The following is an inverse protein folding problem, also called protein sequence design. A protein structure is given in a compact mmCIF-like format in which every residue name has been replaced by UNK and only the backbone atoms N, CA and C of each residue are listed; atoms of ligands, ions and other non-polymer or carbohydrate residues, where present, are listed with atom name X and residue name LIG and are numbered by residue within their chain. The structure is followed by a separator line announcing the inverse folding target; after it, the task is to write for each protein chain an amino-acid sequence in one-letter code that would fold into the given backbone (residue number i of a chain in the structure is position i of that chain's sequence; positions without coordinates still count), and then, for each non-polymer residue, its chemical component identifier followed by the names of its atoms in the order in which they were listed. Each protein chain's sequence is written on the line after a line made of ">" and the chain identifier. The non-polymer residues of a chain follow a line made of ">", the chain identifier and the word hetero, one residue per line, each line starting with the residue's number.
data_IF_810798636834
#
_entry.id   IF_810798636834
#
_cell.length_a   1.000
_cell.length_b   1.000
_cell.length_c   1.000
_cell.angle_alpha   90.00
_cell.angle_beta   90.00
_cell.angle_gamma   90.00
#
_symmetry.space_group_name_H-M   'P 1'
#
loop_
_entity.id
_entity.type
_entity.pdbx_description
1 polymer ?
#
# COMPACT_ATOMS: atom_id res chain seq x y z
N UNK A 1 3.12 -9.48 20.70
CA UNK A 1 3.70 -9.32 19.10
C UNK A 1 3.61 -10.78 18.78
N UNK A 2 2.60 -10.93 17.72
CA UNK A 2 2.74 -12.14 16.93
C UNK A 2 2.64 -12.10 15.40
N UNK A 3 4.11 -13.06 14.69
CA UNK A 3 4.03 -13.03 13.46
C UNK A 3 3.42 -14.74 13.01
N UNK A 4 2.78 -14.74 11.81
CA UNK A 4 2.12 -15.69 11.64
C UNK A 4 2.31 -15.55 9.52
N UNK A 5 2.68 -16.40 8.90
CA UNK A 5 2.85 -17.08 7.77
C UNK A 5 1.68 -17.36 7.15
N UNK A 6 1.13 -16.94 6.51
CA UNK A 6 -0.29 -16.89 5.74
C UNK A 6 0.00 -16.78 4.23
N UNK A 7 -0.82 -18.19 3.78
CA UNK A 7 -1.13 -18.22 2.23
C UNK A 7 -2.58 -18.14 1.48
N UNK A 8 -2.73 -17.61 1.17
CA UNK A 8 -3.86 -16.84 0.84
C UNK A 8 -4.35 -17.21 -0.46
N UNK A 9 -5.07 -17.81 -1.04
CA UNK A 9 -5.24 -18.31 -3.27
C UNK A 9 -5.92 -17.68 -3.38
N UNK A 10 -5.51 -16.86 -4.60
CA UNK A 10 -5.91 -15.82 -5.23
C UNK A 10 -5.95 -16.28 -6.79
N UNK A 11 -7.03 -16.65 -6.96
CA UNK A 11 -7.44 -17.64 -8.89
C UNK A 11 -6.49 -18.89 -8.31
N UNK A 12 -5.58 -18.86 -9.73
CA UNK A 12 -4.34 -19.74 -9.61
C UNK A 12 -3.32 -19.78 -9.33
N UNK A 13 -2.99 -18.77 -8.64
CA UNK A 13 -2.03 -18.39 -7.57
C UNK A 13 -2.14 -18.28 -6.19
N UNK A 14 -1.04 -18.62 -5.30
CA UNK A 14 -1.01 -18.62 -4.41
C UNK A 14 -0.11 -16.82 -4.04
N UNK A 15 -0.73 -15.96 -2.75
CA UNK A 15 -0.18 -15.36 -2.21
C UNK A 15 -0.03 -15.60 -0.94
N UNK A 16 1.68 -16.00 -0.45
CA UNK A 16 2.30 -16.27 0.91
C UNK A 16 2.88 -14.95 1.02
N UNK A 17 2.55 -14.52 2.68
CA UNK A 17 2.71 -13.30 3.27
C UNK A 17 3.09 -13.40 4.76
N UNK A 18 3.42 -12.31 5.15
CA UNK A 18 3.50 -12.41 6.63
C UNK A 18 2.42 -11.17 7.02
N UNK A 19 2.10 -11.68 7.85
CA UNK A 19 1.13 -10.98 9.14
C UNK A 19 1.35 -10.91 10.25
N UNK A 20 1.68 -9.56 10.57
CA UNK A 20 2.26 -9.37 12.21
C UNK A 20 1.27 -8.37 12.92
N UNK A 21 1.31 -8.92 14.10
CA UNK A 21 -0.23 -8.30 15.08
C UNK A 21 0.80 -7.93 16.39
N UNK A 22 0.41 -7.41 16.60
CA UNK A 22 0.95 -5.71 17.93
C UNK A 22 -0.10 -6.89 18.89
N UNK A 23 0.02 -7.23 20.56
CA UNK A 23 -0.67 -7.48 21.48
C UNK A 23 -2.11 -6.52 21.07
N UNK A 24 -1.90 -5.36 20.91
CA UNK A 24 -3.37 -4.11 21.15
C UNK A 24 -3.14 -3.73 19.67
N UNK A 25 -3.52 -4.16 18.63
CA UNK A 25 -3.04 -3.75 16.97
C UNK A 25 -4.81 -2.84 16.80
N UNK A 26 -4.75 -1.41 17.05
CA UNK A 26 -5.49 -0.31 16.33
C UNK A 26 -5.79 -0.15 15.08
N UNK A 27 -5.51 -1.05 13.99
CA UNK A 27 -5.74 -1.18 12.85
C UNK A 27 -5.07 -2.24 11.62
N UNK A 28 -5.35 -2.46 11.14
CA UNK A 28 -4.21 -3.00 9.76
C UNK A 28 -3.76 -2.32 8.46
N UNK A 29 -2.67 -2.58 8.20
CA UNK A 29 -2.29 -2.10 6.83
C UNK A 29 -1.59 -3.29 6.33
N UNK A 30 -2.61 -3.22 4.87
CA UNK A 30 -2.20 -3.98 4.01
C UNK A 30 -1.20 -3.23 2.73
N UNK A 31 -0.02 -4.04 2.21
CA UNK A 31 0.85 -3.39 1.68
C UNK A 31 1.19 -4.04 -0.06
N UNK A 32 1.13 -3.23 -0.85
CA UNK A 32 1.02 -3.72 -2.01
C UNK A 32 2.76 -3.29 -2.56
N UNK A 33 3.39 -4.41 -2.70
CA UNK A 33 4.64 -4.62 -2.78
C UNK A 33 4.94 -5.15 -4.35
N UNK A 34 5.73 -4.41 -5.27
CA UNK A 34 6.29 -4.56 -6.46
C UNK A 34 7.45 -5.42 -6.49
N UNK A 35 7.94 -6.51 -6.56
CA UNK A 35 8.90 -6.69 -6.30
C UNK A 35 9.61 -6.40 -7.81
N UNK A 36 10.70 -5.55 -7.56
CA UNK A 36 11.71 -5.29 -8.86
C UNK A 36 12.42 -6.59 -9.05
N UNK A 37 12.55 -7.35 -10.52
CA UNK A 37 13.20 -8.49 -10.94
C UNK A 37 14.68 -7.86 -9.64
N UNK A 38 15.15 -8.95 -9.12
CA UNK A 38 16.39 -9.20 -8.64
C UNK A 38 16.51 -8.24 -7.49
N UNK A 39 15.42 -7.99 -6.73
CA UNK A 39 15.56 -7.26 -5.33
C UNK A 39 16.07 -8.29 -4.26
N UNK A 40 15.67 -9.68 -4.73
CA UNK A 40 15.41 -10.53 -3.65
C UNK A 40 14.01 -10.93 -2.58
N UNK A 41 13.18 -9.92 -3.29
CA UNK A 41 12.06 -9.62 -1.78
C UNK A 41 11.97 -8.68 -1.64
N UNK A 42 11.19 -7.55 -1.39
CA UNK A 42 11.62 -6.79 -0.18
C UNK A 42 11.50 -7.03 1.20
N UNK A 43 11.85 -8.44 1.77
CA UNK A 43 11.79 -8.46 2.88
C UNK A 43 13.11 -8.50 3.14
N UNK A 44 14.35 -8.25 2.59
CA UNK A 44 15.63 -7.71 3.00
C UNK A 44 16.00 -6.26 2.82
N UNK A 45 15.10 -5.26 2.16
CA UNK A 45 15.12 -3.84 1.81
C UNK A 45 15.01 -3.25 3.01
N UNK A 46 16.20 -2.88 3.62
CA UNK A 46 16.01 -2.44 5.40
C UNK A 46 15.26 -1.47 5.61
N UNK A 47 15.03 -0.55 5.01
CA UNK A 47 14.26 0.67 4.40
C UNK A 47 12.48 0.49 4.61
N UNK A 48 12.34 -0.71 3.77
CA UNK A 48 10.87 -1.10 4.19
C UNK A 48 10.68 -1.85 5.39
N UNK A 49 11.76 -2.75 5.70
CA UNK A 49 12.02 -3.35 7.28
C UNK A 49 11.41 -2.06 8.07
N UNK A 50 12.26 -0.62 7.84
CA UNK A 50 11.87 0.28 9.26
C UNK A 50 10.79 0.65 8.77
N UNK A 51 10.06 1.16 8.06
CA UNK A 51 8.56 1.31 7.80
C UNK A 51 7.70 0.35 8.51
N UNK A 52 8.04 -0.98 8.14
CA UNK A 52 7.10 -1.88 8.91
C UNK A 52 7.15 -1.94 10.58
N UNK A 53 8.40 -1.93 10.91
CA UNK A 53 8.41 -1.84 12.37
C UNK A 53 8.25 -0.27 13.03
N UNK A 54 8.15 0.81 12.09
CA UNK A 54 6.77 2.33 13.00
C UNK A 54 5.44 1.67 13.02
N UNK A 55 5.49 1.08 12.12
CA UNK A 55 3.70 0.88 12.40
C UNK A 55 3.58 -0.12 13.51
N UNK A 56 4.30 -1.27 13.45
CA UNK A 56 4.46 -1.83 14.80
C UNK A 56 4.44 -1.17 16.23
N UNK A 57 5.52 -0.65 15.98
CA UNK A 57 5.58 0.10 17.14
C UNK A 57 4.07 1.01 17.75
N UNK A 58 3.63 1.55 16.77
CA UNK A 58 2.01 2.57 16.82
C UNK A 58 1.12 1.64 17.09
N UNK A 59 1.52 0.14 17.29
CA UNK A 59 0.39 -0.36 17.39
C UNK A 59 -0.48 -0.76 15.70
N UNK A 60 -0.15 -0.76 15.19
CA UNK A 60 -0.84 -0.91 13.49
C UNK A 60 -0.04 -2.38 13.15
N UNK A 61 -0.97 -3.00 12.75
CA UNK A 61 -0.53 -4.59 11.88
C UNK A 61 -0.58 -4.63 10.71
N UNK A 62 0.25 -5.09 10.47
CA UNK A 62 1.39 -5.48 8.43
C UNK A 62 0.67 -6.43 8.71
N UNK A 63 -0.10 -6.60 6.82
CA UNK A 63 0.06 -7.40 6.44
C UNK A 63 1.11 -7.38 5.21
N UNK A 64 2.01 -8.16 4.62
CA UNK A 64 3.01 -8.32 3.27
C UNK A 64 2.79 -9.73 2.65
N UNK A 65 2.59 -9.65 1.24
CA UNK A 65 3.14 -10.45 0.58
C UNK A 65 4.40 -10.41 -0.28
N UNK A 66 5.10 -11.80 -0.20
CA UNK A 66 6.08 -11.87 -1.33
C UNK A 66 5.33 -12.03 -2.37
N UNK A 67 4.85 -10.78 -3.77
CA UNK A 67 4.77 -11.45 -4.23
C UNK A 67 5.83 -11.83 -5.96
N UNK A 68 6.11 -13.15 -5.74
CA UNK A 68 6.37 -13.87 -6.74
C UNK A 68 6.38 -13.43 -7.75
N UNK A 69 7.41 -13.24 -8.98
CA UNK A 69 7.61 -12.50 -10.39
C UNK A 69 6.47 -13.15 -10.64
N UNK A 70 5.97 -11.78 -10.40
CA UNK A 70 4.82 -11.61 -11.69
C UNK A 70 5.24 -11.17 -12.99
N UNK A 71 5.67 -12.35 -13.85
CA UNK A 71 6.27 -12.33 -14.86
C UNK A 71 5.70 -11.56 -15.63
N UNK A 72 5.66 -10.14 -15.83
CA UNK A 72 5.34 -9.62 -17.22
C UNK A 72 5.69 -10.21 -18.49
N UNK A 73 4.84 -9.87 -18.63
CA UNK A 73 4.68 -10.96 -20.57
C UNK A 73 6.42 -11.00 -21.30
N UNK A 74 6.26 -12.06 -21.19
CA UNK A 74 7.75 -12.33 -21.83
C UNK A 74 8.62 -11.26 -22.99
N UNK A 75 9.04 -10.51 -21.89
CA UNK A 75 9.99 -9.54 -22.73
C UNK A 75 11.61 -10.16 -22.61
N UNK A 76 12.31 -10.24 -22.99
CA UNK A 76 13.69 -11.46 -23.16
C UNK A 76 14.70 -10.28 -22.66
N UNK A 77 14.62 -8.99 -22.60
CA UNK A 77 15.28 -8.00 -22.31
C UNK A 77 15.22 -7.21 -21.18
N UNK A 78 15.40 -7.83 -20.08
CA UNK A 78 15.34 -7.49 -18.45
C UNK A 78 15.08 -6.05 -18.35
N UNK A 79 13.99 -5.23 -19.02
CA UNK A 79 13.24 -4.11 -18.58
C UNK A 79 11.78 -4.46 -18.76
N UNK A 80 10.78 -5.13 -17.82
CA UNK A 80 9.52 -5.08 -17.97
C UNK A 80 8.59 -3.70 -17.50
N UNK A 81 8.25 -3.51 -18.38
CA UNK A 81 7.53 -1.76 -18.38
C UNK A 81 5.85 -2.60 -18.49
N UNK A 82 5.54 -2.38 -17.01
CA UNK A 82 4.31 -2.59 -15.88
C UNK A 82 3.28 -1.31 -17.33
N UNK A 83 2.26 -2.33 -17.31
CA UNK A 83 0.99 -1.67 -18.34
C UNK A 83 0.05 -1.67 -16.87
N UNK A 84 -1.29 -0.94 -17.83
CA UNK A 84 -2.16 -0.48 -16.73
C UNK A 84 -3.05 -2.03 -16.51
N UNK A 85 -3.21 -3.18 -17.68
CA UNK A 85 -3.37 -4.26 -17.75
C UNK A 85 -2.93 -4.97 -16.19
N UNK A 86 -1.52 -5.06 -16.32
CA UNK A 86 -0.92 -5.66 -14.95
C UNK A 86 -1.27 -4.97 -13.64
N UNK A 87 -1.28 -3.90 -13.07
CA UNK A 87 -2.08 -2.95 -12.96
C UNK A 87 -3.46 -3.57 -11.83
N UNK A 88 -3.64 -3.60 -12.93
CA UNK A 88 -5.62 -4.14 -12.40
C UNK A 88 -5.73 -5.97 -12.13
N UNK A 89 -4.49 -6.41 -13.01
CA UNK A 89 -4.05 -7.83 -12.27
C UNK A 89 -3.75 -7.89 -11.08
N UNK A 90 -2.67 -6.84 -10.57
CA UNK A 90 -2.61 -7.00 -9.05
C UNK A 90 -3.47 -6.46 -8.17
N UNK A 91 -4.01 -5.49 -8.38
CA UNK A 91 -5.13 -5.16 -7.73
C UNK A 91 -6.11 -6.16 -7.14
N UNK A 92 -6.53 -7.02 -8.41
CA UNK A 92 -7.18 -8.17 -8.04
C UNK A 92 -6.70 -9.33 -7.34
N UNK A 93 -5.95 -9.65 -7.33
CA UNK A 93 -5.16 -10.78 -6.20
C UNK A 93 -5.07 -9.82 -5.01
N UNK A 94 -4.10 -8.49 -4.77
CA UNK A 94 -4.58 -7.95 -3.85
C UNK A 94 -6.05 -7.32 -2.87
N UNK A 95 -7.11 -7.45 -4.00
CA UNK A 95 -8.57 -7.51 -3.42
C UNK A 95 -8.77 -8.89 -2.74
N UNK A 96 -8.29 -10.47 -3.09
CA UNK A 96 -8.14 -11.51 -2.55
C UNK A 96 -7.54 -11.34 -1.03
N UNK A 97 -6.35 -10.38 -1.01
CA UNK A 97 -6.12 -10.07 0.74
C UNK A 97 -6.48 -9.83 1.65
N UNK A 98 -7.33 -8.24 0.62
CA UNK A 98 -8.15 -7.49 1.18
C UNK A 98 -9.35 -8.34 2.24
N UNK A 99 -10.08 -9.24 1.47
CA UNK A 99 -11.12 -10.15 1.56
C UNK A 99 -10.87 -11.24 2.75
N UNK A 100 -9.67 -11.39 2.74
CA UNK A 100 -9.44 -12.32 3.24
C UNK A 100 -9.14 -11.95 5.02
N UNK A 101 -8.41 -10.89 5.12
CA UNK A 101 -8.40 -9.94 6.20
C UNK A 101 -10.13 -9.75 6.91
N UNK A 102 -10.96 -9.36 5.81
CA UNK A 102 -11.87 -9.16 6.49
C UNK A 102 -12.63 -10.52 7.14
N UNK A 103 -12.31 -11.88 6.87
CA UNK A 103 -12.77 -12.91 7.51
C UNK A 103 -11.88 -13.56 8.36
N UNK A 104 -10.99 -13.44 8.59
CA UNK A 104 -10.35 -13.72 9.25
C UNK A 104 -10.12 -13.58 11.15
N UNK A 105 -10.05 -14.29 11.67
CA UNK A 105 -10.84 -13.92 13.61
C UNK A 105 -10.23 -13.08 13.75
N UNK A 106 -8.71 -13.11 13.43
CA UNK A 106 -7.89 -12.11 14.06
C UNK A 106 -7.64 -10.88 13.46
N UNK A 107 -8.50 -10.49 12.76
CA UNK A 107 -8.45 -9.35 11.56
C UNK A 107 -9.36 -8.92 11.45
N UNK A 108 -10.03 -9.41 11.16
CA UNK A 108 -11.88 -9.24 10.85
C UNK A 108 -12.31 -7.65 11.18
N UNK A 109 -12.30 -7.53 12.87
CA UNK A 109 -12.35 -6.22 13.56
C UNK A 109 -11.63 -5.04 13.33
N UNK A 110 -10.61 -5.35 12.36
CA UNK A 110 -9.80 -4.28 12.20
C UNK A 110 -10.00 -3.01 10.97
N UNK A 111 -9.82 -2.24 11.76
CA UNK A 111 -9.90 -0.93 10.49
C UNK A 111 -8.32 -1.10 9.34
N UNK A 112 -9.40 -1.64 7.86
CA UNK A 112 -7.86 -2.06 7.04
C UNK A 112 -7.67 -0.77 6.31
N UNK A 113 -6.04 -0.05 6.34
CA UNK A 113 -5.34 0.94 5.51
C UNK A 113 -4.76 -0.16 4.27
N UNK A 114 -4.21 0.70 3.04
CA UNK A 114 -3.40 0.36 2.22
C UNK A 114 -2.29 0.99 2.09
N UNK A 115 -1.14 0.27 1.57
CA UNK A 115 -0.16 0.80 1.68
C UNK A 115 1.03 0.75 0.60
N UNK A 116 1.37 1.54 -0.58
CA UNK A 116 1.84 1.57 -1.43
C UNK A 116 3.31 2.39 -1.90
N UNK A 117 4.29 1.75 -2.65
CA UNK A 117 5.33 2.93 -2.70
C UNK A 117 5.53 2.45 -4.38
N UNK A 118 6.16 3.72 -5.41
CA UNK A 118 6.38 3.39 -6.73
C UNK A 118 5.08 3.08 -7.49
N UNK A 119 5.35 1.52 -8.28
CA UNK A 119 4.62 1.38 -9.05
C UNK A 119 3.59 0.71 -8.23
N UNK A 120 3.20 0.37 -6.63
CA UNK A 120 2.68 -0.74 -6.34
C UNK A 120 1.75 0.89 -5.85
N UNK A 121 1.76 2.09 -5.50
CA UNK A 121 0.91 2.70 -5.66
C UNK A 121 -0.32 2.93 -6.64
N UNK A 122 0.05 2.47 -7.57
CA UNK A 122 -0.88 2.74 -8.64
C UNK A 122 -2.42 1.42 -8.19
N UNK A 123 -1.47 0.09 -7.87
CA UNK A 123 -2.39 -0.70 -7.45
C UNK A 123 -3.27 -0.71 -6.30
N UNK A 124 -2.33 0.03 -5.00
CA UNK A 124 -3.68 0.65 -4.12
C UNK A 124 -4.71 1.30 -4.32
N UNK A 125 -4.23 2.55 -5.39
CA UNK A 125 -5.17 3.37 -6.34
C UNK A 125 -6.38 2.60 -6.69
N UNK A 126 -5.76 1.21 -7.48
CA UNK A 126 -6.56 1.20 -8.68
C UNK A 126 -7.82 -0.23 -7.59
N UNK A 127 -7.37 -0.69 -6.43
CA UNK A 127 -8.19 -1.24 -5.68
C UNK A 127 -8.64 -0.65 -4.48
N UNK A 128 -8.35 0.43 -4.17
CA UNK A 128 -9.09 1.80 -3.35
C UNK A 128 -10.30 2.22 -4.70
N UNK A 129 -10.10 2.14 -5.29
CA UNK A 129 -11.51 2.66 -6.59
C UNK A 129 -12.66 1.65 -6.56
N UNK A 130 -12.23 0.08 -6.33
CA UNK A 130 -13.37 -0.68 -6.05
C UNK A 130 -13.94 -0.57 -4.73
N UNK A 131 -12.50 -1.33 -3.81
CA UNK A 131 -13.21 -1.37 -2.28
C UNK A 131 -13.17 -0.48 -1.33
N UNK A 132 -13.87 0.49 -1.78
CA UNK A 132 -13.79 2.24 -0.60
C UNK A 132 -14.60 1.66 0.32
N UNK A 133 -15.40 0.98 0.32
CA UNK A 133 -16.47 0.62 2.20
C UNK A 133 -15.66 -0.46 2.97
N UNK A 134 -14.56 -0.87 2.09
CA UNK A 134 -13.77 -2.02 2.73
C UNK A 134 -12.41 -1.54 3.35
N UNK A 135 -11.47 -0.06 2.83
CA UNK A 135 -10.67 0.74 3.37
C UNK A 135 -11.21 1.86 3.93
N UNK A 136 -10.36 1.79 5.41
CA UNK A 136 -10.24 2.87 5.94
C UNK A 136 -9.64 4.65 5.66
N UNK A 137 -8.45 4.20 4.87
CA UNK A 137 -7.03 5.10 4.68
C UNK A 137 -6.56 4.31 3.49
N UNK A 138 -5.62 5.14 2.86
CA UNK A 138 -4.68 4.71 2.17
C UNK A 138 -3.42 5.92 2.43
N UNK A 139 -1.93 5.33 2.12
CA UNK A 139 -1.28 6.76 2.12
C UNK A 139 -0.34 5.40 0.72
N UNK A 140 0.52 6.38 0.11
CA UNK A 140 0.98 6.13 -0.99
C UNK A 140 2.49 7.34 -0.81
N UNK A 141 3.77 6.45 -1.49
CA UNK A 141 4.94 6.81 -1.57
C UNK A 141 5.83 6.94 -2.62
N UNK A 142 6.19 8.60 -3.89
CA UNK A 142 6.70 7.94 -4.60
C UNK A 142 6.08 7.56 -5.50
N UNK A 143 4.56 8.11 -5.59
CA UNK A 143 3.47 6.94 -6.86
C UNK A 143 4.10 7.48 -7.72
N UNK A 144 3.82 5.99 -8.79
CA UNK A 144 3.55 6.13 -10.28
C UNK A 144 2.12 5.86 -10.52
N UNK A 145 1.43 6.94 -9.96
CA UNK A 145 -0.49 6.98 -9.94
C UNK A 145 -0.85 7.28 -11.69
N UNK A 146 -0.12 7.61 -12.27
CA UNK A 146 -0.53 7.41 -13.61
C UNK A 146 -0.74 5.84 -14.18
N UNK A 147 -0.26 5.30 -13.87
CA UNK A 147 -0.36 3.57 -14.01
C UNK A 147 -1.70 3.07 -13.77
N UNK A 148 -2.56 3.75 -12.67
CA UNK A 148 -3.62 3.16 -12.48
C UNK A 148 -5.06 3.74 -13.38
N UNK A 149 -4.91 4.66 -13.69
CA UNK A 149 -5.68 6.02 -14.71
C UNK A 149 -6.20 6.68 -14.16
N UNK A 150 -6.92 8.15 -15.10
CA UNK A 150 -7.50 8.96 -14.27
C UNK A 150 -8.92 8.44 -14.32
N UNK A 151 -9.58 7.28 -14.48
CA UNK A 151 -10.88 6.89 -14.46
C UNK A 151 -10.99 6.03 -12.60
N UNK A 152 -9.83 5.49 -12.58
CA UNK A 152 -9.35 5.13 -11.15
C UNK A 152 -9.45 5.84 -9.95
N UNK A 153 -8.33 6.83 -10.25
CA UNK A 153 -8.47 8.02 -9.57
C UNK A 153 -9.43 9.02 -9.52
N UNK A 154 -10.22 9.05 -10.09
CA UNK A 154 -11.31 9.81 -10.45
C UNK A 154 -12.56 8.95 -8.88
N UNK A 155 -12.19 7.81 -8.66
CA UNK A 155 -13.40 6.65 -8.50
C UNK A 155 -12.94 6.29 -6.93
N UNK A 156 -11.28 6.55 -6.75
CA UNK A 156 -11.50 7.10 -5.24
C UNK A 156 -11.93 7.52 -4.07
N UNK A 157 -12.78 7.25 -3.12
CA UNK A 157 -13.24 7.55 -2.49
C UNK A 157 -12.27 7.68 -0.55
N UNK A 158 -11.49 6.61 -0.69
CA UNK A 158 -11.35 6.39 0.67
C UNK A 158 -9.85 7.81 0.50
N UNK A 159 -9.87 8.26 2.13
CA UNK A 159 -8.83 9.17 2.62
C UNK A 159 -7.17 8.61 2.07
N UNK A 160 -6.89 9.57 1.50
CA UNK A 160 -5.79 9.51 0.19
C UNK A 160 -4.41 10.40 0.78
N UNK A 161 -3.23 9.66 1.57
CA UNK A 161 -2.13 10.40 2.06
C UNK A 161 -0.94 10.50 1.09
N UNK A 162 -0.83 10.98 0.17
CA UNK A 162 0.29 11.31 -1.11
C UNK A 162 1.60 11.70 -0.29
N UNK A 163 2.59 11.04 -0.51
CA UNK A 163 4.15 11.39 -0.19
C UNK A 163 5.05 11.35 -1.04
N UNK A 164 6.03 12.63 -1.03
CA UNK A 164 6.80 12.68 -2.25
C UNK A 164 8.25 12.91 -1.35
N UNK A 165 9.13 11.70 -1.92
CA UNK A 165 10.68 12.21 -1.34
C UNK A 165 11.00 12.91 -2.45
N UNK A 166 12.60 13.34 -1.41
CA UNK A 166 13.41 14.23 -2.97
C UNK A 166 13.22 15.24 -3.58
N UNK A 167 13.90 15.38 -4.77
CA UNK A 167 13.98 16.75 -5.66
C UNK A 167 13.30 16.38 -6.95
N UNK A 168 12.96 15.41 -7.10
CA UNK A 168 12.48 14.98 -8.19
C UNK A 168 11.56 15.90 -8.58
N UNK A 169 11.42 16.80 -9.80
CA UNK A 169 10.24 17.71 -10.17
C UNK A 169 9.04 17.18 -10.90
N UNK A 170 9.63 15.61 -11.98
CA UNK A 170 8.47 14.85 -12.52
C UNK A 170 7.65 14.30 -11.46
N UNK A 171 8.51 13.52 -10.37
CA UNK A 171 7.61 12.56 -9.46
C UNK A 171 6.90 13.62 -9.02
N UNK A 172 6.98 14.53 -8.51
CA UNK A 172 6.19 15.52 -7.73
C UNK A 172 5.00 16.24 -8.66
N UNK A 173 5.70 16.38 -9.98
CA UNK A 173 4.86 16.64 -10.72
C UNK A 173 3.27 15.69 -10.76
N UNK A 174 3.72 14.72 -10.83
CA UNK A 174 2.60 13.34 -11.09
C UNK A 174 1.82 13.39 -10.07
N UNK A 175 2.70 13.75 -9.01
CA UNK A 175 1.92 13.28 -7.51
C UNK A 175 0.82 14.34 -7.40
N UNK A 176 1.36 15.50 -7.60
CA UNK A 176 0.37 16.69 -8.02
C UNK A 176 -1.22 16.32 -9.00
N UNK A 177 -0.69 16.14 -10.21
CA UNK A 177 -2.07 15.89 -10.98
C UNK A 177 -2.75 14.89 -10.59
N UNK A 178 -2.22 13.78 -10.24
CA UNK A 178 -3.04 12.75 -9.39
C UNK A 178 -3.61 13.43 -7.92
N UNK A 179 -3.09 13.90 -7.30
CA UNK A 179 -3.69 14.76 -5.93
C UNK A 179 -5.02 15.75 -6.91
N UNK A 180 -5.06 16.20 -7.50
CA UNK A 180 -6.02 16.92 -8.02
C UNK A 180 -7.19 16.09 -8.70
N UNK A 181 -6.84 15.00 -9.21
CA UNK A 181 -7.66 14.54 -9.95
C UNK A 181 -8.89 13.56 -8.79
N UNK A 182 -8.05 13.22 -7.82
CA UNK A 182 -8.81 12.37 -6.50
C UNK A 182 -9.82 13.32 -6.03
N UNK A 183 -10.95 12.80 -5.76
CA UNK A 183 -12.04 13.87 -5.17
C UNK A 183 -12.69 13.15 -3.71
N UNK A 184 -12.01 12.50 -2.84
CA UNK A 184 -11.66 12.10 -1.53
C UNK A 184 -11.11 12.84 -1.02
N UNK A 185 -11.21 13.27 0.42
CA UNK A 185 -10.28 13.68 1.83
C UNK A 185 -9.02 13.06 1.26
N UNK A 186 -8.51 14.03 0.90
CA UNK A 186 -6.66 14.18 0.53
C UNK A 186 -5.53 14.92 0.98
N UNK A 187 -4.54 14.23 1.13
CA UNK A 187 -3.43 14.94 2.22
C UNK A 187 -2.28 14.79 0.97
N UNK A 188 -1.39 16.37 0.42
CA UNK A 188 0.16 15.87 -0.27
C UNK A 188 1.21 16.02 0.40
N UNK A 189 2.00 15.56 1.12
CA UNK A 189 3.13 15.69 1.59
C UNK A 189 4.18 15.74 0.95
N UNK A 190 5.50 16.53 1.13
CA UNK A 190 6.45 16.86 0.52
C UNK A 190 7.68 16.42 1.43
N UNK A 191 8.57 15.41 1.36
CA UNK A 191 9.49 14.70 2.68
C UNK A 191 10.79 15.81 2.28
N UNK A 192 11.34 16.37 3.01
CA UNK A 192 12.30 17.59 3.29
C UNK A 192 13.66 16.59 3.58
N UNK A 193 13.31 15.35 3.80
CA UNK A 193 14.96 15.04 4.05
C UNK A 193 15.13 14.29 2.63
N UNK A 194 17.01 14.85 2.94
CA UNK A 194 17.41 14.12 1.19
C UNK A 194 17.70 12.68 0.32
N UNK A 195 16.66 11.81 0.74
CA UNK A 195 16.47 10.80 0.30
C UNK A 195 17.06 9.85 1.46
N UNK A 196 16.96 7.90 0.76
CA UNK A 196 17.22 7.32 1.82
C UNK A 196 16.68 6.98 3.26
N UNK A 197 17.12 6.11 4.11
CA UNK A 197 16.20 5.90 5.67
C UNK A 197 15.73 7.22 6.13
N UNK A 198 15.71 8.23 6.07
CA UNK A 198 15.65 9.62 6.93
C UNK A 198 14.31 9.73 6.33
N UNK A 199 14.40 9.87 4.32
CA UNK A 199 13.39 10.22 4.47
C UNK A 199 11.97 8.84 4.19
N UNK A 200 12.19 7.89 4.44
CA UNK A 200 11.74 6.85 4.35
C UNK A 200 10.74 6.56 6.30
N UNK A 201 11.82 6.66 6.82
CA UNK A 201 11.02 7.00 8.15
C UNK A 201 10.63 8.24 8.53
N UNK A 202 10.42 9.23 7.61
CA UNK A 202 9.79 10.56 7.71
C UNK A 202 7.97 10.14 7.14
N UNK A 203 8.34 9.82 5.92
CA UNK A 203 7.32 8.94 5.29
C UNK A 203 6.22 8.20 5.98
N UNK A 204 6.94 6.83 6.76
CA UNK A 204 6.58 6.29 8.35
C UNK A 204 5.97 6.99 8.77
N UNK A 205 5.74 7.70 9.50
CA UNK A 205 5.76 8.88 10.50
C UNK A 205 4.65 9.45 10.03
N UNK A 206 4.79 9.88 9.07
CA UNK A 206 3.51 10.91 8.28
C UNK A 206 2.12 9.54 8.25
N UNK A 207 2.66 8.60 7.72
CA UNK A 207 1.91 7.42 7.12
C UNK A 207 0.72 6.99 8.41
N UNK A 208 1.86 6.76 9.43
CA UNK A 208 1.13 5.88 10.87
C UNK A 208 0.38 7.02 11.53
N UNK A 209 0.41 8.37 11.61
CA UNK A 209 -0.30 9.70 11.90
C UNK A 209 -1.59 9.56 11.12
N UNK A 210 -1.65 9.31 9.67
CA UNK A 210 -2.84 9.16 9.15
C UNK A 210 -3.26 8.01 9.48
N UNK A 211 -3.05 7.01 9.46
CA UNK A 211 -3.98 5.51 9.51
C UNK A 211 -4.22 5.79 11.38
N UNK A 212 -2.96 6.35 12.13
CA UNK A 212 -4.28 6.32 13.47
C UNK A 212 -5.74 7.31 13.72
N UNK A 213 -5.15 8.41 12.57
CA UNK A 213 -6.40 9.06 12.94
C UNK A 213 -7.48 8.67 11.53
N UNK A 214 -7.77 7.84 11.09
CA UNK A 214 -8.78 7.67 10.54
C UNK A 214 -8.95 6.47 10.86
N UNK A 215 -8.50 5.37 11.40
CA UNK A 215 -8.61 3.74 12.18
C UNK A 215 -9.66 4.14 13.38
N UNK A 216 -9.26 5.55 14.27
CA UNK A 216 -9.93 5.90 15.29
C UNK A 216 -11.16 6.56 14.81
N UNK A 217 -11.55 6.90 14.13
CA UNK A 217 -12.73 7.51 13.22
C UNK A 217 -13.73 6.32 12.90
N UNK A 218 -12.87 5.00 12.26
CA UNK A 218 -13.91 4.18 12.05
C UNK A 218 -14.52 3.13 13.23
N UNK A 219 -13.35 2.94 14.12
CA UNK A 219 -13.96 2.29 15.43
C UNK A 219 -15.69 2.89 16.05
N UNK A 220 -15.45 4.56 15.92
CA UNK A 220 -16.99 5.30 15.99
C UNK A 220 -17.42 4.85 15.53
N UNK A 221 -17.92 4.62 14.39
CA UNK A 221 -19.14 4.40 13.49
C UNK A 221 -19.52 3.30 13.61
N UNK A 222 -18.92 2.15 14.03
CA UNK A 222 -19.60 0.63 14.26
C UNK A 222 -20.33 0.60 15.94
N UNK A 223 -20.50 1.59 16.23
CA UNK A 223 -21.11 1.77 17.59
C UNK A 223 -22.00 2.22 17.46
#
# INVERSE_FOLDING_TARGET
>A
MQEQFVSITADELQLDGILVLPERAVGIVLFAHSASPGSGGDYLNPAAQATFQDFLRAGIATLRFDQGEVAPGGGSNGHAYLVHSDIVLLARQLEKALRWLQTDVSTRHLPCGLYGDGVSAAVVMQLAAWSASQVAALAVCDGQMGLAGKTALENVRVPSLLMVGGHDPDVLGLNRMAFTTLRCDKQLEQIAAPGGLDARHQAALLATDWYTHHFNGHASTLQ
#
